data_IF_523456983654
#
_entry.id   IF_523456983654
#
_cell.length_a   1.000
_cell.length_b   1.000
_cell.length_c   1.000
_cell.angle_alpha   90.00
_cell.angle_beta   90.00
_cell.angle_gamma   90.00
#
_symmetry.space_group_name_H-M   'P 1'
#
loop_
_entity.id
_entity.type
_entity.pdbx_description
1 polymer ?
#
# COMPACT_ATOMS: atom_id res chain seq x y z
N UNK A 1 -5.65 -2.84 -27.72
CA UNK A 1 -5.34 -1.75 -28.91
C UNK A 1 -5.41 -0.58 -27.98
N UNK A 2 -4.22 0.32 -28.26
CA UNK A 2 -4.15 1.78 -27.75
C UNK A 2 -4.57 2.51 -28.30
N UNK A 3 -5.38 3.57 -27.94
CA UNK A 3 -6.38 5.00 -28.53
C UNK A 3 -6.05 5.90 -27.51
N UNK A 4 -5.76 6.86 -28.66
CA UNK A 4 -4.48 7.89 -28.05
C UNK A 4 -6.49 8.90 -27.59
N UNK A 5 -6.55 9.98 -26.31
CA UNK A 5 -7.06 10.99 -26.16
C UNK A 5 -6.84 12.35 -26.21
N UNK A 6 -7.05 12.93 -26.21
CA UNK A 6 -6.52 14.68 -26.51
C UNK A 6 -7.48 15.49 -25.66
N UNK A 7 -7.23 16.86 -24.72
CA UNK A 7 -7.59 17.19 -23.95
C UNK A 7 -6.56 18.38 -23.76
N UNK A 8 -7.27 19.62 -23.21
CA UNK A 8 -6.53 21.22 -22.92
C UNK A 8 -6.88 21.21 -21.07
N UNK A 9 -5.57 21.27 -20.83
CA UNK A 9 -5.74 21.57 -19.37
C UNK A 9 -5.03 23.07 -19.02
N UNK A 10 -5.46 23.69 -18.60
CA UNK A 10 -4.63 25.22 -17.99
C UNK A 10 -2.97 24.75 -17.74
N UNK A 11 -2.36 26.07 -17.51
CA UNK A 11 -1.12 25.62 -17.62
C UNK A 11 -0.51 25.55 -16.48
N UNK A 12 -1.13 25.96 -15.17
CA UNK A 12 -0.97 25.69 -13.68
C UNK A 12 -1.02 23.70 -13.37
N UNK A 13 -2.32 23.46 -13.92
CA UNK A 13 -2.49 21.92 -14.16
C UNK A 13 -0.91 21.18 -14.90
N UNK A 14 -0.79 21.74 -16.50
CA UNK A 14 0.39 21.31 -17.28
C UNK A 14 1.23 21.28 -16.36
N UNK A 15 1.75 22.00 -15.64
CA UNK A 15 2.94 22.58 -14.85
C UNK A 15 3.00 21.03 -14.16
N UNK A 16 1.67 21.15 -12.80
CA UNK A 16 2.19 20.53 -11.78
C UNK A 16 1.86 18.70 -12.31
N UNK A 17 1.00 18.19 -13.48
CA UNK A 17 1.79 17.05 -13.94
C UNK A 17 2.88 16.90 -14.63
N UNK A 18 3.50 17.75 -15.09
CA UNK A 18 5.12 17.67 -15.74
C UNK A 18 5.64 17.26 -14.14
N UNK A 19 5.59 18.06 -13.54
CA UNK A 19 6.73 17.67 -12.32
C UNK A 19 6.54 16.39 -11.66
N UNK A 20 4.92 16.16 -11.36
CA UNK A 20 4.87 14.55 -10.52
C UNK A 20 5.33 13.37 -12.01
N UNK A 21 5.26 13.58 -12.73
CA UNK A 21 5.75 12.81 -13.63
C UNK A 21 7.24 12.83 -13.42
N UNK A 22 7.84 13.61 -13.54
CA UNK A 22 9.40 13.93 -13.36
C UNK A 22 9.78 13.24 -12.10
N UNK A 23 9.40 13.71 -10.79
CA UNK A 23 9.64 13.22 -9.30
C UNK A 23 9.06 11.80 -9.50
N UNK A 24 8.50 10.84 -10.07
CA UNK A 24 8.02 9.50 -10.43
C UNK A 24 8.72 8.80 -11.48
N UNK A 25 9.35 9.54 -12.09
CA UNK A 25 10.41 8.54 -13.06
C UNK A 25 9.98 8.23 -14.44
N UNK A 26 8.74 9.36 -14.77
CA UNK A 26 7.60 8.14 -16.04
C UNK A 26 7.18 9.26 -16.82
N UNK A 27 6.83 9.30 -17.90
CA UNK A 27 6.58 9.77 -19.32
C UNK A 27 5.22 10.35 -18.62
N UNK A 28 4.86 11.48 -19.23
CA UNK A 28 3.20 12.64 -19.08
C UNK A 28 1.69 11.87 -19.13
N UNK A 29 2.50 10.93 -20.32
CA UNK A 29 1.21 9.87 -21.07
C UNK A 29 1.20 9.01 -19.84
N UNK A 30 2.06 8.19 -19.41
CA UNK A 30 1.62 7.10 -18.11
C UNK A 30 1.04 7.53 -17.16
N UNK A 31 1.47 9.02 -16.91
CA UNK A 31 1.07 9.60 -15.61
C UNK A 31 -0.46 9.71 -15.63
N UNK A 32 -0.75 10.63 -17.19
CA UNK A 32 -2.03 10.64 -17.08
C UNK A 32 -2.97 9.65 -17.11
N UNK A 33 -2.46 8.51 -17.84
CA UNK A 33 -3.11 7.10 -18.32
C UNK A 33 -3.39 6.52 -16.96
N UNK A 34 -2.43 6.58 -15.98
CA UNK A 34 -2.69 5.98 -14.48
C UNK A 34 -3.71 6.85 -13.83
N UNK A 35 -3.87 8.41 -13.76
CA UNK A 35 -4.65 8.96 -13.07
C UNK A 35 -6.36 8.84 -13.62
N UNK A 36 -6.39 8.64 -15.05
CA UNK A 36 -7.43 8.26 -15.58
C UNK A 36 -7.79 7.18 -14.84
N UNK A 37 -7.16 5.99 -15.19
CA UNK A 37 -7.00 4.49 -14.61
C UNK A 37 -7.80 4.61 -13.09
N UNK A 38 -7.08 5.21 -12.60
CA UNK A 38 -7.39 5.23 -10.81
C UNK A 38 -8.69 6.40 -10.58
N UNK A 39 -8.91 7.11 -11.53
CA UNK A 39 -10.18 8.30 -11.57
C UNK A 39 -11.43 7.44 -11.86
N UNK A 40 -11.36 6.35 -12.64
CA UNK A 40 -12.33 6.07 -13.31
C UNK A 40 -12.77 4.96 -12.16
N UNK A 41 -11.75 3.81 -11.77
CA UNK A 41 -12.19 3.01 -10.63
C UNK A 41 -13.04 3.33 -9.18
N UNK A 42 -12.76 4.75 -9.24
CA UNK A 42 -13.46 5.24 -7.86
C UNK A 42 -15.03 5.50 -8.02
N UNK A 43 -15.89 4.92 -7.00
CA UNK A 43 -17.50 5.04 -6.95
C UNK A 43 -17.32 6.52 -7.11
N UNK A 44 -18.76 6.77 -7.67
CA UNK A 44 -19.32 8.50 -8.20
C UNK A 44 -19.09 9.48 -6.86
N UNK A 45 -19.82 8.92 -5.84
CA UNK A 45 -19.56 9.87 -4.76
C UNK A 45 -18.56 9.97 -4.27
N UNK A 46 -17.53 9.15 -4.23
CA UNK A 46 -15.65 9.40 -3.77
C UNK A 46 -14.99 10.64 -4.96
N UNK A 47 -15.31 10.25 -6.28
CA UNK A 47 -15.12 10.88 -7.13
C UNK A 47 -15.65 12.52 -6.76
N UNK A 48 -16.87 12.63 -6.70
CA UNK A 48 -17.50 14.05 -6.79
C UNK A 48 -17.49 14.82 -5.30
N UNK A 49 -16.87 14.08 -4.75
CA UNK A 49 -16.11 14.37 -3.22
C UNK A 49 -14.77 15.39 -3.44
N UNK A 50 -13.85 14.57 -4.28
CA UNK A 50 -12.77 15.06 -4.69
C UNK A 50 -12.96 16.21 -5.17
N UNK A 51 -13.56 16.49 -6.36
CA UNK A 51 -13.82 17.12 -7.45
C UNK A 51 -14.32 18.60 -6.29
N UNK A 52 -15.71 18.33 -5.43
CA UNK A 52 -15.84 19.33 -4.65
C UNK A 52 -15.10 19.64 -3.75
N UNK A 53 -14.09 19.29 -3.01
CA UNK A 53 -12.83 19.73 -2.23
C UNK A 53 -11.79 20.24 -3.02
N UNK A 54 -11.83 19.72 -4.15
CA UNK A 54 -10.66 20.87 -5.57
C UNK A 54 -10.99 22.20 -5.99
N UNK A 55 -12.51 22.13 -5.68
CA UNK A 55 -13.30 23.34 -6.62
C UNK A 55 -13.83 24.40 -5.19
N UNK A 56 -13.51 23.89 -3.66
CA UNK A 56 -13.52 25.05 -2.63
C UNK A 56 -11.61 24.90 -2.45
N UNK A 57 -11.21 24.37 -3.07
CA UNK A 57 -9.46 24.85 -2.77
C UNK A 57 -9.38 24.12 -1.02
N UNK A 58 -10.07 22.83 -0.43
CA UNK A 58 -9.91 22.80 0.96
C UNK A 58 -8.63 21.27 1.26
N UNK A 59 -7.29 22.34 0.64
CA UNK A 59 -5.94 21.32 0.88
C UNK A 59 -6.12 20.25 2.36
N UNK A 60 -6.71 21.44 3.25
CA UNK A 60 -6.72 20.72 4.91
C UNK A 60 -7.37 19.04 4.52
N UNK A 61 -8.49 19.00 4.18
CA UNK A 61 -9.51 17.94 4.17
C UNK A 61 -8.68 16.92 3.07
N UNK A 62 -8.02 17.64 1.94
CA UNK A 62 -7.66 16.35 1.39
C UNK A 62 -6.40 15.92 1.45
N UNK A 63 -5.82 16.33 2.30
CA UNK A 63 -4.57 15.71 2.81
C UNK A 63 -4.81 15.25 4.09
N UNK A 64 -5.55 15.51 4.83
CA UNK A 64 -6.39 14.58 5.67
C UNK A 64 -6.72 12.93 5.43
N UNK A 65 -7.66 13.42 4.01
CA UNK A 65 -8.26 12.43 3.66
C UNK A 65 -6.97 11.22 2.87
N UNK A 66 -6.05 12.57 2.07
CA UNK A 66 -5.00 11.17 1.85
C UNK A 66 -4.41 10.06 2.85
N UNK A 67 -3.75 11.43 4.55
CA UNK A 67 -3.37 10.15 5.26
C UNK A 67 -4.21 8.80 5.86
N UNK A 68 -5.63 9.29 5.86
CA UNK A 68 -6.56 8.32 6.09
C UNK A 68 -6.61 7.14 5.41
N UNK A 69 -6.28 7.77 4.09
CA UNK A 69 -6.18 6.42 2.49
C UNK A 69 -4.83 6.19 3.35
N UNK A 70 -3.49 6.30 3.13
CA UNK A 70 -2.58 5.55 3.15
C UNK A 70 -2.68 4.98 4.27
N UNK A 71 -3.16 5.22 5.86
CA UNK A 71 -3.21 4.37 6.65
C UNK A 71 -3.99 3.04 6.11
N UNK A 72 -5.05 3.14 5.90
CA UNK A 72 -5.74 1.93 5.27
C UNK A 72 -5.36 1.23 4.44
N UNK A 73 -4.48 1.99 3.41
CA UNK A 73 -3.90 1.24 2.32
C UNK A 73 -2.46 0.53 2.78
N UNK A 74 -1.72 0.92 3.80
CA UNK A 74 -0.90 0.41 4.60
C UNK A 74 -1.78 -1.11 5.43
N UNK A 75 -2.50 -1.03 5.67
CA UNK A 75 -3.16 -2.30 6.67
C UNK A 75 -3.24 -3.07 5.84
N UNK A 76 -3.98 -3.11 4.59
CA UNK A 76 -4.35 -3.94 3.30
C UNK A 76 -2.81 -4.12 2.45
N UNK A 77 -1.99 -3.56 2.91
CA UNK A 77 -0.65 -4.24 2.35
C UNK A 77 -0.21 -5.17 3.14
N UNK A 78 -0.25 -5.15 4.88
CA UNK A 78 0.16 -5.58 5.42
C UNK A 78 -0.94 -7.03 5.79
N UNK A 79 -2.00 -7.01 5.66
CA UNK A 79 -2.79 -8.54 5.69
C UNK A 79 -2.64 -9.63 4.50
N UNK A 80 -2.62 -8.38 3.62
CA UNK A 80 -1.86 -8.82 2.02
C UNK A 80 -0.47 -10.10 2.09
N UNK A 81 0.48 -9.37 3.04
CA UNK A 81 1.74 -9.95 3.29
C UNK A 81 1.56 -11.10 4.04
N UNK A 82 1.15 -10.96 5.11
CA UNK A 82 0.55 -11.78 5.96
C UNK A 82 0.11 -13.12 5.43
N UNK A 83 -0.88 -12.72 4.94
CA UNK A 83 -1.92 -13.93 4.24
C UNK A 83 -0.80 -14.78 3.12
N UNK A 84 -0.04 -13.99 2.61
CA UNK A 84 0.73 -14.64 1.92
C UNK A 84 2.47 -15.70 2.45
N UNK A 85 2.93 -14.90 3.33
CA UNK A 85 3.64 -15.51 4.26
C UNK A 85 3.09 -16.80 5.32
N UNK A 86 1.65 -16.98 5.41
CA UNK A 86 1.08 -17.85 5.90
C UNK A 86 0.92 -19.16 4.65
N UNK A 87 0.65 -18.26 3.71
CA UNK A 87 0.17 -19.40 2.42
C UNK A 87 1.98 -20.24 2.00
N UNK A 88 2.73 -19.63 2.35
CA UNK A 88 4.24 -20.00 1.89
C UNK A 88 4.87 -20.86 3.24
N UNK A 89 4.02 -20.95 4.30
CA UNK A 89 4.36 -21.93 5.55
C UNK A 89 5.39 -21.31 6.43
N UNK A 90 5.26 -20.21 6.21
CA UNK A 90 6.65 -19.38 7.48
C UNK A 90 5.79 -18.96 8.92
N UNK A 91 4.47 -19.10 8.95
CA UNK A 91 3.88 -19.22 10.10
C UNK A 91 3.00 -21.15 10.18
N UNK A 92 3.81 -21.83 10.98
CA UNK A 92 3.39 -23.58 11.33
C UNK A 92 1.97 -23.46 10.46
N UNK A 93 2.18 -24.53 9.40
CA UNK A 93 0.98 -25.54 9.68
C UNK A 93 0.62 -26.36 11.28
N UNK A 94 -1.05 -26.92 11.06
CA UNK A 94 -1.48 -27.36 12.29
C UNK A 94 -0.58 -28.87 13.08
N UNK A 95 0.81 -28.77 12.63
CA UNK A 95 1.40 -29.12 13.43
C UNK A 95 2.69 -28.96 14.19
N UNK A 96 2.50 -27.01 14.21
CA UNK A 96 3.43 -26.12 15.21
C UNK A 96 2.92 -26.00 16.45
N UNK A 97 1.51 -26.35 16.93
CA UNK A 97 1.39 -26.44 18.75
C UNK A 97 2.46 -27.76 19.10
N UNK A 98 2.72 -28.60 18.49
CA UNK A 98 3.63 -29.37 19.10
C UNK A 98 4.75 -29.06 19.29
N UNK A 99 5.40 -28.02 18.80
CA UNK A 99 6.45 -27.72 18.26
C UNK A 99 7.01 -26.46 19.72
N UNK A 100 5.95 -25.67 20.42
CA UNK A 100 6.33 -24.73 20.82
C UNK A 100 6.76 -25.46 22.44
N UNK A 101 6.46 -26.70 22.56
CA UNK A 101 6.51 -27.59 23.84
C UNK A 101 8.04 -28.27 23.64
N UNK A 102 8.21 -28.30 21.99
CA UNK A 102 9.48 -29.24 22.03
C UNK A 102 10.40 -28.11 21.65
N UNK A 103 10.59 -27.12 21.25
CA UNK A 103 11.53 -25.92 21.12
C UNK A 103 11.24 -25.19 22.49
N UNK A 104 10.51 -25.49 23.78
CA UNK A 104 10.78 -25.02 25.18
C UNK A 104 11.65 -26.36 25.60
N UNK A 105 11.48 -27.66 25.68
CA UNK A 105 12.01 -28.75 26.02
C UNK A 105 14.03 -28.94 25.36
N UNK A 106 13.80 -28.56 24.11
CA UNK A 106 15.28 -28.31 23.90
C UNK A 106 15.77 -26.89 24.30
N UNK A 107 15.58 -26.01 24.76
CA UNK A 107 15.62 -24.85 25.04
C UNK A 107 16.28 -25.40 26.79
N UNK A 108 15.10 -25.86 27.46
CA UNK A 108 15.52 -26.38 28.61
C UNK A 108 16.95 -27.58 28.85
N UNK A 109 16.77 -28.08 27.48
CA UNK A 109 18.22 -29.34 27.68
C UNK A 109 19.31 -28.65 27.58
N UNK A 110 19.59 -27.65 26.51
CA UNK A 110 20.53 -26.83 26.27
C UNK A 110 21.00 -26.14 27.95
N UNK A 111 19.86 -25.53 28.26
CA UNK A 111 20.33 -24.64 29.49
C UNK A 111 20.88 -25.44 30.20
N UNK A 112 20.16 -26.61 30.44
CA UNK A 112 20.91 -28.14 31.72
C UNK A 112 22.78 -28.31 31.36
N UNK A 113 22.65 -28.36 29.91
CA UNK A 113 23.75 -28.91 29.45
C UNK A 113 24.96 -28.08 29.62
N UNK A 114 24.55 -26.59 29.57
CA UNK A 114 25.53 -25.63 29.75
C UNK A 114 25.63 -25.69 31.14
N UNK A 115 24.62 -25.72 32.11
CA UNK A 115 24.96 -25.63 33.75
C UNK A 115 25.72 -26.81 34.25
N UNK A 116 25.75 -27.68 33.33
CA UNK A 116 26.70 -29.07 33.58
C UNK A 116 28.17 -29.30 33.30
N UNK A 117 28.51 -28.40 32.70
CA UNK A 117 29.93 -27.97 32.20
C UNK A 117 30.94 -27.16 33.51
N UNK A 118 32.06 -27.58 33.99
CA UNK A 118 32.44 -27.13 35.40
C UNK A 118 33.38 -25.79 34.11
#
# INVERSE_FOLDING_TARGET
MASTISANVDSKTATTLKRVASMENRSVSNAVSSAITVFIGLPKGVRDFLLELNAEEDRDTIDRLGREMMAVAARVRLEKATAKLAAEGHFGGPGHAADEIGMLEEATALSRAAAKRP
#
